data_IF_955257563124
#
_entry.id   IF_955257563124
#
_cell.length_a   1.000
_cell.length_b   1.000
_cell.length_c   1.000
_cell.angle_alpha   90.00
_cell.angle_beta   90.00
_cell.angle_gamma   90.00
#
_symmetry.space_group_name_H-M   'P 1'
#
loop_
_entity.id
_entity.type
_entity.pdbx_description
1 polymer ?
#
# COMPACT_ATOMS: atom_id res chain seq x y z
N UNK A 1 -33.77 62.14 5.83
CA UNK A 1 -33.76 61.05 5.61
C UNK A 1 -34.07 60.26 4.50
N UNK A 2 -33.70 60.77 3.14
CA UNK A 2 -33.45 60.59 1.81
C UNK A 2 -32.26 59.91 0.83
N UNK A 3 -30.83 60.28 2.17
CA UNK A 3 -29.95 60.13 1.60
C UNK A 3 -29.51 59.10 1.97
N UNK A 4 -29.82 58.28 3.50
CA UNK A 4 -29.56 57.18 4.00
C UNK A 4 -29.65 55.83 3.36
N UNK A 5 -30.80 56.01 2.51
CA UNK A 5 -31.63 54.51 1.59
C UNK A 5 -30.94 54.18 0.57
N UNK A 6 -30.08 55.39 0.17
CA UNK A 6 -29.14 55.08 -1.49
C UNK A 6 -28.04 54.02 -1.00
N UNK A 7 -27.54 54.17 -0.07
CA UNK A 7 -26.57 53.70 0.20
C UNK A 7 -26.51 52.23 0.38
N UNK A 8 -27.54 51.61 1.31
CA UNK A 8 -27.76 50.41 1.32
C UNK A 8 -28.30 49.48 0.57
N UNK A 9 -28.77 50.35 -1.01
CA UNK A 9 -29.23 49.10 -2.01
C UNK A 9 -27.84 48.75 -2.46
N UNK A 10 -27.25 50.21 -2.86
CA UNK A 10 -25.56 49.80 -3.39
C UNK A 10 -24.93 48.77 -2.99
N UNK A 11 -24.63 48.12 -1.83
CA UNK A 11 -23.43 47.57 -0.70
C UNK A 11 -24.32 46.32 -1.16
N UNK A 12 -25.99 46.05 -1.07
CA UNK A 12 -26.44 44.98 -1.54
C UNK A 12 -26.10 44.10 -3.11
N UNK A 13 -25.85 44.83 -3.98
CA UNK A 13 -25.75 44.78 -5.18
C UNK A 13 -24.48 44.00 -5.50
N UNK A 14 -23.43 44.26 -4.60
CA UNK A 14 -22.25 43.93 -4.78
C UNK A 14 -22.20 42.12 -4.26
N UNK A 15 -22.87 41.87 -3.61
CA UNK A 15 -23.36 40.17 -2.49
C UNK A 15 -24.03 40.14 -4.07
N UNK A 16 -23.76 40.16 -5.43
CA UNK A 16 -24.20 39.14 -6.39
C UNK A 16 -22.93 38.02 -6.81
N UNK A 17 -23.39 36.44 -5.91
CA UNK A 17 -22.43 35.52 -6.24
C UNK A 17 -21.59 35.29 -7.61
N UNK A 18 -20.69 35.92 -7.31
CA UNK A 18 -19.30 35.14 -8.22
C UNK A 18 -19.73 33.77 -8.24
N UNK A 19 -20.39 33.27 -9.13
CA UNK A 19 -20.26 31.92 -9.85
C UNK A 19 -19.03 31.01 -9.75
N UNK A 20 -18.93 30.46 -8.84
CA UNK A 20 -17.50 29.28 -7.99
C UNK A 20 -17.38 28.66 -9.68
N UNK A 21 -16.70 29.69 -10.58
CA UNK A 21 -15.96 29.05 -11.91
C UNK A 21 -15.48 27.65 -10.99
N UNK A 22 -16.30 26.40 -11.33
CA UNK A 22 -15.45 25.11 -11.38
C UNK A 22 -14.21 25.12 -12.20
N UNK A 23 -13.13 25.44 -10.98
CA UNK A 23 -11.85 25.32 -11.72
C UNK A 23 -11.64 23.86 -12.59
N UNK A 24 -11.25 23.72 -13.29
CA UNK A 24 -11.11 22.55 -13.93
C UNK A 24 -9.85 21.58 -13.11
N UNK A 25 -10.03 21.41 -12.08
CA UNK A 25 -8.94 20.71 -10.78
C UNK A 25 -8.46 19.37 -11.42
N UNK A 26 -7.35 19.78 -12.77
CA UNK A 26 -6.81 18.53 -13.46
C UNK A 26 -6.23 17.80 -12.33
N UNK A 27 -6.06 16.46 -12.32
CA UNK A 27 -4.87 15.67 -10.92
C UNK A 27 -3.91 15.94 -11.53
N UNK A 28 -2.77 15.90 -11.13
CA UNK A 28 -1.32 15.93 -11.52
C UNK A 28 -1.26 14.43 -11.67
N UNK A 29 -0.50 14.62 -13.33
CA UNK A 29 -0.07 13.42 -14.22
C UNK A 29 1.18 13.36 -13.14
N UNK A 30 1.38 12.18 -12.93
CA UNK A 30 3.17 11.98 -12.41
C UNK A 30 3.92 11.18 -13.36
N UNK A 31 5.48 11.32 -13.63
CA UNK A 31 5.89 10.44 -14.28
C UNK A 31 5.67 9.11 -14.07
N UNK A 32 6.43 8.18 -14.66
CA UNK A 32 6.00 6.92 -14.19
C UNK A 32 7.74 6.27 -13.06
N UNK A 33 8.30 7.47 -13.17
CA UNK A 33 9.49 6.97 -12.35
C UNK A 33 8.98 8.19 -10.48
N UNK A 34 8.50 9.18 -10.45
CA UNK A 34 7.67 9.04 -8.86
C UNK A 34 6.63 8.56 -8.62
N UNK A 35 6.25 7.21 -9.43
CA UNK A 35 5.08 6.61 -9.15
C UNK A 35 6.05 5.54 -8.86
N UNK A 36 6.76 5.08 -9.28
CA UNK A 36 8.37 3.56 -8.50
C UNK A 36 8.85 4.05 -7.05
N UNK A 37 9.35 5.47 -7.66
CA UNK A 37 9.64 5.95 -6.15
C UNK A 37 9.17 5.84 -4.75
N UNK A 38 7.75 6.36 -4.78
CA UNK A 38 6.07 6.58 -3.79
C UNK A 38 5.87 4.83 -3.68
N UNK A 39 6.14 4.07 -4.60
CA UNK A 39 5.84 2.64 -4.55
C UNK A 39 6.79 2.09 -3.61
N UNK A 40 8.18 2.25 -3.44
CA UNK A 40 9.04 1.86 -3.18
C UNK A 40 9.25 2.15 -1.58
N UNK A 41 8.66 3.61 -1.44
CA UNK A 41 8.90 3.88 -0.25
C UNK A 41 7.49 3.55 0.22
N UNK A 42 6.59 3.12 0.09
CA UNK A 42 5.22 2.93 0.50
C UNK A 42 5.60 1.27 1.11
N UNK A 43 6.49 0.11 0.32
CA UNK A 43 6.98 -1.28 0.84
C UNK A 43 7.44 -1.38 1.91
N UNK A 44 8.92 -0.57 1.65
CA UNK A 44 9.96 -0.06 3.24
C UNK A 44 8.65 -0.18 4.14
N UNK A 45 8.11 1.81 4.14
CA UNK A 45 7.03 1.72 5.25
C UNK A 45 6.03 0.49 5.89
N UNK A 46 5.42 -0.57 4.94
CA UNK A 46 4.85 -1.13 5.30
C UNK A 46 5.66 -2.33 6.00
N UNK A 47 6.88 -2.60 5.51
CA UNK A 47 7.43 -3.83 6.36
C UNK A 47 8.47 -3.32 7.58
N UNK A 48 8.47 -2.07 8.00
CA UNK A 48 8.76 -1.58 8.93
C UNK A 48 7.57 -1.29 9.85
N UNK A 49 6.14 -1.50 9.30
CA UNK A 49 4.70 -1.35 10.41
C UNK A 49 4.69 -2.79 10.83
N UNK A 50 4.93 -3.60 9.67
CA UNK A 50 4.50 -5.22 10.21
C UNK A 50 5.58 -5.33 10.82
N UNK A 51 7.16 -5.14 11.16
CA UNK A 51 8.00 -5.67 12.24
C UNK A 51 7.66 -4.96 13.76
N UNK A 52 7.46 -3.73 13.59
CA UNK A 52 7.10 -3.10 14.87
C UNK A 52 5.71 -3.35 15.20
N UNK A 53 4.47 -3.77 14.49
CA UNK A 53 3.39 -4.98 15.18
C UNK A 53 3.80 -6.03 15.66
N UNK A 54 4.54 -6.93 14.70
CA UNK A 54 5.17 -7.98 15.51
C UNK A 54 6.26 -8.51 16.84
N UNK A 55 6.81 -7.01 17.32
CA UNK A 55 7.56 -6.81 18.39
C UNK A 55 6.64 -6.27 19.18
N UNK A 56 4.94 -5.87 19.36
CA UNK A 56 4.00 -5.45 20.19
C UNK A 56 3.46 -6.88 20.77
N UNK A 57 3.86 -8.28 19.73
CA UNK A 57 3.24 -9.29 20.09
C UNK A 57 4.61 -10.42 20.03
N UNK A 58 5.16 -9.61 21.21
CA UNK A 58 6.71 -10.77 21.13
C UNK A 58 7.26 -11.44 20.55
N UNK A 59 7.38 -10.83 19.04
CA UNK A 59 7.75 -11.61 17.94
C UNK A 59 9.06 -11.09 17.82
N UNK A 60 10.16 -11.81 17.22
CA UNK A 60 11.63 -10.95 16.48
C UNK A 60 11.15 -11.43 15.04
N UNK A 61 12.07 -10.05 14.31
CA UNK A 61 11.82 -9.69 13.05
C UNK A 61 12.29 -11.08 12.35
N UNK A 62 13.19 -11.74 12.43
CA UNK A 62 13.08 -12.93 11.90
C UNK A 62 11.54 -14.11 11.95
N UNK A 63 11.07 -13.81 13.12
CA UNK A 63 9.76 -14.43 13.48
C UNK A 63 8.72 -14.14 12.31
N UNK A 64 8.97 -12.64 12.64
CA UNK A 64 8.00 -11.76 11.48
C UNK A 64 8.24 -11.91 9.90
N UNK A 65 9.50 -12.32 9.59
CA UNK A 65 9.28 -12.41 8.36
C UNK A 65 9.07 -14.06 7.86
N UNK A 66 9.18 -15.24 8.77
CA UNK A 66 8.52 -16.38 8.58
C UNK A 66 7.19 -16.78 8.73
N UNK A 67 6.73 -15.22 9.25
CA UNK A 67 5.38 -15.44 9.47
C UNK A 67 4.47 -14.58 8.18
N UNK A 68 5.18 -13.52 7.86
CA UNK A 68 4.48 -12.78 6.51
C UNK A 68 5.23 -13.57 4.86
N UNK A 69 6.06 -14.42 4.89
CA UNK A 69 6.80 -15.35 4.24
C UNK A 69 5.55 -16.51 3.90
N UNK A 70 5.08 -16.72 4.91
CA UNK A 70 4.15 -18.39 4.68
C UNK A 70 2.96 -17.76 4.27
N UNK A 71 2.39 -16.71 4.52
CA UNK A 71 0.64 -16.07 3.22
C UNK A 71 1.61 -15.59 1.93
N UNK A 72 2.40 -14.89 1.89
CA UNK A 72 2.94 -14.22 0.59
C UNK A 72 3.00 -15.39 -0.31
N UNK A 73 4.05 -16.69 0.25
CA UNK A 73 4.47 -18.04 -0.93
C UNK A 73 3.27 -18.02 -1.65
N UNK A 74 1.79 -17.72 -1.55
CA UNK A 74 0.69 -18.73 -1.83
C UNK A 74 0.97 -18.02 -3.10
N UNK A 75 1.24 -16.28 -3.21
CA UNK A 75 1.18 -15.69 -4.39
C UNK A 75 2.07 -15.66 -5.34
N UNK A 76 3.57 -16.39 -4.75
CA UNK A 76 4.69 -16.98 -5.33
C UNK A 76 4.50 -17.75 -6.50
N UNK A 77 2.95 -18.81 -7.02
CA UNK A 77 2.82 -19.35 -7.40
C UNK A 77 4.03 -19.62 -8.80
N UNK A 78 4.68 -20.39 -9.55
CA UNK A 78 5.35 -20.59 -10.37
C UNK A 78 6.93 -19.78 -10.25
N UNK A 79 7.50 -20.25 -9.13
CA UNK A 79 9.09 -20.05 -8.71
C UNK A 79 9.58 -21.39 -8.27
N UNK A 80 9.21 -22.86 -8.87
CA UNK A 80 9.51 -23.50 -8.45
C UNK A 80 11.19 -24.07 -9.24
N UNK A 81 11.64 -23.19 -9.91
CA UNK A 81 13.05 -23.43 -10.21
C UNK A 81 13.78 -22.33 -10.22
N UNK A 82 14.97 -22.58 -9.18
CA UNK A 82 15.67 -21.34 -8.71
C UNK A 82 15.85 -20.01 -9.65
N UNK A 83 15.85 -20.37 -10.90
CA UNK A 83 15.91 -18.88 -12.10
C UNK A 83 14.47 -18.20 -12.49
N UNK A 84 13.16 -18.98 -11.57
CA UNK A 84 12.12 -18.49 -11.81
C UNK A 84 11.78 -17.55 -10.72
N UNK A 85 12.35 -18.41 -9.62
CA UNK A 85 12.09 -17.95 -8.24
C UNK A 85 13.24 -16.33 -8.24
N UNK A 86 14.30 -16.53 -8.61
CA UNK A 86 15.11 -15.27 -8.65
C UNK A 86 14.44 -14.55 -9.54
N UNK A 87 13.80 -14.47 -11.10
CA UNK A 87 12.77 -13.59 -11.44
C UNK A 87 12.07 -13.16 -11.02
N UNK A 88 11.52 -13.89 -10.52
CA UNK A 88 10.33 -13.25 -9.43
C UNK A 88 10.91 -12.22 -8.52
N UNK A 89 11.91 -12.43 -7.77
CA UNK A 89 12.28 -11.54 -6.82
C UNK A 89 13.51 -10.42 -7.44
N UNK A 90 13.61 -10.66 -8.35
CA UNK A 90 14.07 -9.43 -8.95
C UNK A 90 13.27 -8.34 -9.69
N UNK A 91 12.26 -9.08 -10.44
CA UNK A 91 11.12 -7.91 -10.56
C UNK A 91 10.54 -7.22 -9.41
N UNK A 92 10.54 -7.80 -7.82
CA UNK A 92 10.17 -7.00 -6.61
C UNK A 92 11.41 -6.32 -6.50
N UNK A 93 12.12 -6.92 -6.66
CA UNK A 93 13.89 -5.33 -6.42
C UNK A 93 13.77 -4.48 -6.96
N UNK A 94 13.79 -4.55 -8.57
CA UNK A 94 13.59 -3.34 -9.69
C UNK A 94 11.99 -2.72 -9.32
N UNK A 95 11.35 -2.93 -8.57
CA UNK A 95 10.29 -1.38 -7.91
C UNK A 95 11.32 -0.68 -7.17
N UNK A 96 12.73 -0.69 -6.69
CA UNK A 96 13.40 0.58 -6.17
C UNK A 96 14.07 1.11 -7.00
N UNK A 97 13.61 2.53 -6.96
CA UNK A 97 14.93 3.12 -7.75
C UNK A 97 16.71 3.06 -7.34
N UNK A 98 17.31 2.70 -8.64
CA UNK A 98 18.87 1.99 -8.11
C UNK A 98 19.15 1.02 -8.26
N UNK A 99 17.87 0.10 -8.13
CA UNK A 99 18.19 -1.35 -7.97
C UNK A 99 19.08 -1.89 -8.96
N UNK A 100 20.10 -2.76 -8.99
CA UNK A 100 20.97 -3.36 -9.52
C UNK A 100 20.71 -5.00 -9.03
N UNK A 101 21.11 -5.61 -10.06
CA UNK A 101 21.38 -6.61 -10.08
C UNK A 101 22.42 -7.58 -11.13
N UNK A 102 22.78 -9.18 -10.52
CA UNK A 102 23.65 -9.70 -11.05
C UNK A 102 23.42 -11.31 -11.03
N UNK A 103 23.53 -12.11 -11.57
CA UNK A 103 23.69 -13.74 -11.85
C UNK A 103 25.26 -13.69 -11.80
N UNK A 104 25.70 -14.07 -10.76
CA UNK A 104 27.19 -15.01 -10.70
C UNK A 104 27.72 -16.01 -11.44
N UNK A 105 26.55 -16.67 -11.33
CA UNK A 105 26.88 -18.53 -11.82
C UNK A 105 25.28 -18.98 -12.20
N UNK A 106 25.13 -20.03 -13.17
CA UNK A 106 23.78 -20.62 -13.21
C UNK A 106 24.07 -21.94 -13.93
N UNK A 107 23.66 -22.75 -13.30
CA UNK A 107 23.29 -24.39 -13.52
C UNK A 107 21.65 -24.73 -13.47
N UNK A 108 21.56 -25.83 -14.15
CA UNK A 108 20.22 -26.06 -14.65
C UNK A 108 19.73 -26.50 -13.22
N UNK A 109 20.18 -26.67 -12.08
CA UNK A 109 19.67 -26.70 -10.62
C UNK A 109 20.38 -25.81 -9.90
N UNK A 110 20.97 -24.99 -9.75
CA UNK A 110 21.56 -23.91 -8.91
C UNK A 110 22.02 -22.50 -9.64
N UNK A 111 21.72 -21.74 -8.51
CA UNK A 111 22.00 -19.98 -9.02
C UNK A 111 22.34 -19.58 -7.88
N UNK A 112 23.94 -18.71 -8.51
CA UNK A 112 23.70 -17.43 -7.38
C UNK A 112 24.00 -15.60 -8.22
N UNK A 113 23.52 -15.05 -7.29
CA UNK A 113 23.02 -13.75 -7.93
C UNK A 113 23.21 -12.77 -6.66
N UNK A 114 23.69 -11.52 -6.66
CA UNK A 114 24.19 -10.15 -5.99
C UNK A 114 22.88 -9.53 -6.55
N UNK A 115 22.27 -8.68 -5.30
CA UNK A 115 21.46 -8.07 -5.51
C UNK A 115 21.74 -6.42 -4.78
N UNK A 116 22.20 -5.15 -4.74
CA UNK A 116 22.40 -4.37 -3.91
C UNK A 116 20.87 -4.25 -2.98
N UNK A 117 21.21 -3.26 -1.86
CA UNK A 117 20.29 -2.93 -1.52
C UNK A 117 19.52 -1.82 -1.13
N UNK A 118 18.84 -1.39 -2.36
CA UNK A 118 18.17 0.14 -2.57
C UNK A 118 17.25 0.39 -1.45
N UNK A 119 16.91 -0.47 -0.66
CA UNK A 119 15.83 -0.09 0.57
C UNK A 119 16.48 0.43 1.71
N UNK A 120 17.44 -0.03 1.94
CA UNK A 120 18.24 0.67 2.99
C UNK A 120 18.27 2.28 2.90
N UNK A 121 18.64 2.95 1.60
CA UNK A 121 18.04 4.31 1.38
C UNK A 121 16.71 4.61 1.62
N UNK A 122 15.71 3.99 2.01
CA UNK A 122 14.39 4.48 2.37
C UNK A 122 14.26 4.55 3.70
N UNK A 123 15.48 3.96 4.50
CA UNK A 123 15.25 4.51 6.05
C UNK A 123 15.85 5.81 6.26
N UNK A 124 15.11 6.10 7.32
CA UNK A 124 15.16 7.12 8.12
C UNK A 124 16.56 8.07 8.86
N UNK A 125 16.93 9.16 8.69
CA UNK A 125 18.07 9.04 9.44
C UNK A 125 18.87 8.13 10.39
N UNK A 126 20.18 7.73 9.88
CA UNK A 126 20.74 6.44 10.83
C UNK A 126 20.45 5.11 10.56
N UNK A 127 19.32 4.80 9.33
CA UNK A 127 19.24 3.78 9.28
C UNK A 127 18.55 3.43 10.06
N UNK A 128 17.74 4.10 10.46
CA UNK A 128 16.00 3.53 11.74
C UNK A 128 14.79 4.78 11.23
N UNK A 129 13.44 3.59 11.65
CA UNK A 129 12.22 4.55 11.15
C UNK A 129 11.11 3.24 11.89
N UNK A 130 10.65 4.03 12.42
CA UNK A 130 9.47 3.81 13.28
C UNK A 130 9.91 3.14 14.37
N UNK A 131 11.61 3.22 15.05
CA UNK A 131 11.57 2.39 16.09
C UNK A 131 12.57 1.28 15.76
N UNK A 132 12.29 0.61 14.14
CA UNK A 132 12.82 -0.15 13.21
C UNK A 132 14.07 0.22 12.35
N UNK A 133 15.01 -0.93 12.81
CA UNK A 133 16.40 -0.67 12.34
C UNK A 133 16.61 -1.30 10.89
N UNK A 134 17.86 -0.62 9.96
CA UNK A 134 17.73 -1.23 8.67
C UNK A 134 18.55 -2.89 9.05
N UNK A 135 18.56 -3.09 10.19
CA UNK A 135 18.88 -4.66 10.38
C UNK A 135 18.35 -5.37 10.62
N UNK A 136 17.14 -5.05 11.41
CA UNK A 136 15.77 -6.14 11.70
C UNK A 136 14.96 -5.58 10.99
N UNK A 137 14.54 -4.69 9.72
CA UNK A 137 14.53 -5.00 7.70
C UNK A 137 15.11 -6.23 7.43
N UNK A 138 16.71 -6.37 7.38
CA UNK A 138 16.99 -6.93 6.22
C UNK A 138 16.81 -8.31 6.74
N UNK A 139 17.15 -8.56 8.36
CA UNK A 139 16.71 -10.35 9.04
C UNK A 139 15.34 -10.66 8.76
N UNK A 140 14.11 -9.43 8.24
CA UNK A 140 12.79 -9.75 8.22
C UNK A 140 13.21 -10.09 6.39
N UNK A 141 13.10 -9.38 5.89
CA UNK A 141 13.44 -9.80 5.08
C UNK A 141 14.03 -10.65 3.97
N UNK A 142 15.09 -11.55 4.38
CA UNK A 142 16.06 -12.79 5.06
C UNK A 142 15.06 -14.00 4.96
N UNK A 143 14.39 -14.00 6.26
CA UNK A 143 13.28 -14.74 6.79
C UNK A 143 12.02 -14.86 5.91
N UNK A 144 11.59 -13.90 5.26
CA UNK A 144 10.24 -13.55 4.32
C UNK A 144 10.71 -14.36 3.33
N UNK A 145 11.65 -14.33 2.63
CA UNK A 145 12.47 -14.85 0.92
C UNK A 145 12.79 -16.39 0.86
N UNK A 146 13.68 -16.71 2.36
CA UNK A 146 13.55 -17.89 2.27
C UNK A 146 12.31 -19.39 2.63
N UNK A 147 11.58 -18.51 3.11
CA UNK A 147 10.32 -19.31 3.67
C UNK A 147 9.28 -19.27 2.37
N UNK A 148 9.46 -18.14 1.52
CA UNK A 148 8.70 -18.13 -0.29
C UNK A 148 9.47 -19.59 -0.61
N UNK A 149 11.14 -19.36 -0.39
CA UNK A 149 11.65 -20.30 -1.41
C UNK A 149 11.40 -21.87 -0.77
N UNK A 150 11.08 -22.02 0.22
CA UNK A 150 11.10 -23.27 0.71
C UNK A 150 9.69 -23.73 0.35
N UNK A 151 9.02 -23.12 0.12
CA UNK A 151 7.27 -22.97 -0.38
C UNK A 151 7.09 -23.65 -2.02
N UNK A 152 8.28 -22.51 -2.76
CA UNK A 152 8.16 -22.90 -4.13
C UNK A 152 9.68 -24.35 -3.99
N UNK A 153 9.55 -25.17 -3.21
CA UNK A 153 10.68 -26.14 -3.58
C UNK A 153 12.21 -25.79 -3.40
N UNK A 154 12.21 -24.54 -3.25
CA UNK A 154 14.10 -23.63 -3.73
C UNK A 154 14.88 -23.48 -2.38
N UNK A 155 16.02 -24.24 -2.33
CA UNK A 155 16.90 -24.03 -1.13
C UNK A 155 17.47 -22.81 -1.26
N UNK A 156 17.11 -21.80 -0.65
CA UNK A 156 17.59 -20.27 -0.30
C UNK A 156 18.47 -19.99 0.57
N UNK A 157 19.95 -19.71 0.61
CA UNK A 157 21.13 -19.48 1.34
C UNK A 157 20.89 -17.32 0.99
N UNK A 158 21.07 -16.48 1.86
CA UNK A 158 21.50 -14.99 2.06
C UNK A 158 22.52 -14.94 2.75
N UNK A 159 23.84 -14.22 2.17
CA UNK A 159 24.78 -13.81 2.69
C UNK A 159 25.01 -12.41 2.39
N UNK A 160 25.57 -11.36 3.11
CA UNK A 160 25.66 -10.10 3.06
C UNK A 160 26.86 -9.97 2.66
N UNK A 161 27.58 -9.44 1.05
CA UNK A 161 28.60 -9.25 0.97
C UNK A 161 28.71 -7.71 0.31
N UNK A 162 29.25 -6.78 1.83
CA UNK A 162 29.15 -5.45 1.54
C UNK A 162 28.03 -4.78 1.28
N UNK A 163 27.97 -3.92 0.36
CA UNK A 163 26.76 -3.50 -0.23
C UNK A 163 25.75 -4.44 -0.70
N UNK A 164 25.91 -5.39 -0.84
CA UNK A 164 25.28 -6.42 -1.82
C UNK A 164 24.81 -7.41 -0.39
N UNK A 165 23.61 -8.12 -0.90
CA UNK A 165 22.66 -9.29 -1.00
C UNK A 165 23.57 -10.68 -2.09
N UNK A 166 24.09 -11.63 -1.69
CA UNK A 166 24.25 -12.95 -2.57
C UNK A 166 23.36 -13.81 -2.07
N UNK A 167 22.83 -14.45 -2.99
CA UNK A 167 21.03 -15.19 -2.80
C UNK A 167 22.59 -16.69 -3.61
N UNK A 168 22.45 -17.64 -3.01
CA UNK A 168 22.37 -18.99 -3.60
C UNK A 168 21.40 -20.01 -3.13
N UNK A 169 21.01 -20.04 -4.35
CA UNK A 169 19.29 -20.95 -4.76
C UNK A 169 19.45 -22.57 -5.36
N UNK A 170 19.22 -23.22 -4.64
CA UNK A 170 19.23 -24.50 -5.20
C UNK A 170 17.30 -25.24 -5.03
N UNK A 171 17.49 -25.46 -6.77
CA UNK A 171 15.97 -26.48 -7.04
C UNK A 171 15.71 -27.95 -6.59
N UNK A 172 15.16 -27.90 -5.03
CA UNK A 172 14.91 -29.11 -4.63
C UNK A 172 13.75 -30.25 -5.26
N UNK A 173 12.96 -29.65 -6.22
CA UNK A 173 12.04 -30.47 -6.85
C UNK A 173 11.63 -30.11 -8.21
N UNK A 174 11.62 -31.36 -8.87
CA UNK A 174 11.38 -30.87 -10.29
C UNK A 174 10.17 -30.17 -10.37
N UNK A 175 10.50 -30.19 -12.11
CA UNK A 175 9.28 -28.89 -12.57
C UNK A 175 7.79 -29.65 -12.66
N UNK A 176 6.92 -28.42 -11.78
CA UNK A 176 5.49 -28.95 -11.87
C UNK A 176 4.79 -27.88 -12.83
N UNK A 177 4.42 -27.49 -13.84
CA UNK A 177 3.63 -26.92 -14.28
C UNK A 177 2.66 -25.45 -13.67
N UNK A 178 2.78 -24.37 -13.05
CA UNK A 178 1.86 -23.37 -12.66
C UNK A 178 1.28 -22.63 -14.36
N UNK A 179 -0.10 -22.62 -13.63
CA UNK A 179 -0.51 -21.83 -14.74
C UNK A 179 -0.61 -20.02 -14.89
N UNK A 180 -0.11 -19.57 -15.94
CA UNK A 180 0.24 -18.89 -16.09
C UNK A 180 -0.48 -17.18 -16.40
N UNK A 181 -1.44 -17.19 -15.29
CA UNK A 181 -2.63 -15.81 -15.30
C UNK A 181 -2.39 -15.14 -14.36
N UNK A 182 -1.07 -14.52 -13.65
CA UNK A 182 -0.91 -13.16 -12.43
C UNK A 182 0.41 -12.55 -12.61
N UNK A 183 0.70 -12.11 -14.05
CA UNK A 183 1.64 -11.70 -14.40
C UNK A 183 1.30 -10.08 -13.92
N UNK A 184 0.48 -9.45 -14.44
CA UNK A 184 0.20 -7.95 -14.38
C UNK A 184 -0.27 -7.34 -12.80
N UNK A 185 -0.93 -7.38 -11.89
CA UNK A 185 -1.43 -7.05 -10.57
C UNK A 185 -0.22 -7.57 -9.49
N UNK A 186 0.73 -8.02 -9.48
CA UNK A 186 1.47 -8.78 -7.90
C UNK A 186 1.58 -7.47 -7.07
N UNK A 187 2.39 -6.24 -7.25
CA UNK A 187 2.85 -5.58 -6.29
C UNK A 187 1.49 -5.13 -5.46
N UNK A 188 0.40 -5.04 -6.32
CA UNK A 188 -0.84 -4.30 -5.88
C UNK A 188 -2.11 -5.78 -5.13
N UNK A 189 -1.68 -6.72 -5.65
CA UNK A 189 -1.63 -7.83 -5.10
C UNK A 189 -1.56 -8.30 -3.12
N UNK A 190 0.07 -8.34 -3.52
CA UNK A 190 0.86 -8.17 -2.73
C UNK A 190 0.81 -7.02 -1.61
N UNK A 191 0.47 -5.99 -2.18
CA UNK A 191 0.07 -4.87 -0.68
C UNK A 191 -1.37 -5.21 0.07
N UNK A 192 -2.82 -5.62 -1.30
CA UNK A 192 -3.59 -5.63 -0.78
C UNK A 192 -3.22 -7.82 0.36
N UNK A 193 -2.61 -8.19 0.11
CA UNK A 193 -2.34 -9.38 0.82
C UNK A 193 -2.07 -9.04 2.31
N UNK A 194 -1.25 -8.41 2.29
CA UNK A 194 -1.04 -7.54 3.27
C UNK A 194 -1.11 -7.56 4.40
N UNK A 195 -2.59 -6.11 3.67
CA UNK A 195 -2.96 -5.72 4.28
C UNK A 195 -4.40 -6.60 5.02
N UNK A 196 -4.83 -7.05 4.28
CA UNK A 196 -5.75 -8.33 4.69
C UNK A 196 -5.06 -9.27 6.08
N UNK A 197 -3.70 -9.45 5.53
CA UNK A 197 -3.41 -10.28 6.60
C UNK A 197 -3.29 -9.72 8.14
N UNK A 198 -2.62 -8.65 8.15
CA UNK A 198 -2.85 -7.15 9.35
C UNK A 198 -4.20 -7.31 9.76
N UNK A 199 -5.10 -7.00 8.82
CA UNK A 199 -6.77 -7.03 9.27
C UNK A 199 -7.42 -8.07 10.11
N UNK A 200 -6.87 -9.43 9.18
CA UNK A 200 -7.04 -10.69 9.98
C UNK A 200 -6.66 -11.32 10.83
N UNK A 201 -5.27 -11.04 11.52
CA UNK A 201 -4.57 -10.36 12.86
C UNK A 201 -5.60 -9.66 13.86
N UNK A 202 -5.42 -8.94 13.69
CA UNK A 202 -6.54 -7.97 14.33
C UNK A 202 -8.31 -8.09 14.65
N UNK A 203 -8.56 -8.66 13.56
CA UNK A 203 -9.85 -8.82 13.67
C UNK A 203 -9.82 -10.80 15.33
N UNK A 204 -9.03 -11.37 14.66
CA UNK A 204 -8.60 -12.62 15.68
C UNK A 204 -8.07 -12.45 16.97
N UNK A 205 -7.70 -11.08 16.71
CA UNK A 205 -7.39 -10.34 18.41
C UNK A 205 -8.97 -9.97 19.13
N UNK A 206 -9.83 -10.08 18.42
CA UNK A 206 -11.52 -9.50 19.30
C UNK A 206 -11.18 -8.00 18.32
N UNK A 207 -10.62 -7.24 17.90
CA UNK A 207 -11.09 -5.86 17.43
C UNK A 207 -12.15 -6.01 16.00
N UNK A 208 -13.25 -5.04 15.99
CA UNK A 208 -13.90 -5.05 14.94
C UNK A 208 -13.51 -4.68 13.70
N UNK A 209 -13.67 -4.61 12.82
CA UNK A 209 -13.71 -3.74 11.33
C UNK A 209 -13.62 -2.37 11.60
N UNK A 210 -14.45 -1.78 12.07
CA UNK A 210 -14.45 -0.74 12.59
C UNK A 210 -13.16 -0.21 12.80
N UNK A 211 -12.89 -1.00 14.77
CA UNK A 211 -12.11 -0.50 14.94
C UNK A 211 -10.24 -0.92 14.41
N UNK A 212 -10.34 -1.52 13.68
CA UNK A 212 -9.41 -2.20 12.63
C UNK A 212 -8.81 -1.13 12.07
N UNK A 213 -9.92 -0.08 11.50
CA UNK A 213 -9.30 1.14 10.50
C UNK A 213 -9.57 2.17 11.61
N UNK A 214 -9.93 2.33 12.57
CA UNK A 214 -9.53 3.46 13.70
C UNK A 214 -8.44 3.70 13.87
N UNK A 215 -7.49 2.16 14.40
CA UNK A 215 -5.93 2.14 15.11
C UNK A 215 -5.18 2.59 14.03
N UNK A 216 -6.01 1.94 12.60
CA UNK A 216 -4.57 1.85 11.30
C UNK A 216 -4.39 3.69 11.16
N UNK A 217 -6.06 3.85 11.15
CA UNK A 217 -5.57 5.84 10.51
C UNK A 217 -4.89 6.67 11.87
N UNK A 218 -4.97 6.14 13.31
CA UNK A 218 -4.11 6.62 14.26
C UNK A 218 -2.62 6.66 13.76
N UNK A 219 -2.10 5.67 13.51
CA UNK A 219 -0.80 5.24 13.11
C UNK A 219 -0.60 6.05 12.04
N UNK A 220 -1.11 6.22 10.68
CA UNK A 220 -0.45 6.73 9.64
C UNK A 220 -1.20 8.12 9.64
N UNK A 221 -2.12 8.63 10.14
CA UNK A 221 -2.69 10.18 9.95
C UNK A 221 -1.41 11.29 10.22
N UNK A 222 -0.77 10.87 11.21
CA UNK A 222 0.31 11.98 11.28
C UNK A 222 1.14 12.05 9.61
N UNK A 223 1.40 11.08 9.38
CA UNK A 223 2.01 11.07 7.41
C UNK A 223 0.70 11.90 6.48
N UNK A 224 -0.26 12.40 6.82
CA UNK A 224 -0.74 12.94 5.80
C UNK A 224 -0.47 14.60 5.79
N UNK A 225 -0.69 15.27 4.99
CA UNK A 225 -0.35 16.42 5.14
C UNK A 225 -1.46 17.40 4.17
N UNK A 226 -2.54 16.57 4.05
CA UNK A 226 -3.82 17.52 3.23
C UNK A 226 -4.28 18.63 4.22
N UNK A 227 -4.54 20.08 3.03
CA UNK A 227 -5.03 21.16 3.72
C UNK A 227 -6.91 21.63 3.25
N UNK A 228 -6.72 20.99 2.16
CA UNK A 228 -8.36 21.13 1.54
C UNK A 228 -9.05 19.61 1.40
N UNK A 229 -10.41 19.85 1.42
CA UNK A 229 -10.65 18.43 1.56
C UNK A 229 -10.51 17.32 -0.25
N UNK A 230 -9.99 18.53 -1.56
CA UNK A 230 -9.78 18.02 -2.16
C UNK A 230 -8.04 17.21 -2.14
N UNK A 231 -7.27 17.75 -1.48
CA UNK A 231 -6.00 17.17 -1.34
C UNK A 231 -5.78 15.80 -0.59
N UNK A 232 -6.82 15.77 0.02
CA UNK A 232 -7.39 14.44 1.06
C UNK A 232 -7.95 13.04 0.34
N UNK A 233 -9.03 13.67 -0.61
CA UNK A 233 -9.52 13.00 -1.78
C UNK A 233 -8.59 12.79 -2.20
N UNK A 234 -6.93 13.29 -2.95
CA UNK A 234 -6.70 13.21 -3.75
C UNK A 234 -5.60 12.22 -3.14
N UNK A 235 -5.16 12.46 -2.14
CA UNK A 235 -4.31 11.62 -1.33
C UNK A 235 -4.72 10.13 -1.19
N UNK A 236 -5.96 10.15 -0.84
CA UNK A 236 -6.31 8.91 -0.57
C UNK A 236 -6.87 7.98 -1.93
N UNK A 237 -7.28 8.75 -2.97
CA UNK A 237 -7.59 8.69 -4.45
C UNK A 237 -6.25 7.54 -4.66
N UNK A 238 -4.87 8.14 -4.71
CA UNK A 238 -3.49 8.01 -5.07
C UNK A 238 -3.16 6.61 -4.56
N UNK A 239 -3.36 6.69 -2.94
CA UNK A 239 -3.39 5.21 -2.67
C UNK A 239 -3.77 4.40 -2.99
N UNK A 240 -4.97 4.51 -3.83
CA UNK A 240 -5.65 3.37 -4.17
C UNK A 240 -5.85 3.19 -5.83
N UNK A 241 -5.04 3.60 -6.46
CA UNK A 241 -4.70 3.59 -7.65
C UNK A 241 -3.34 2.75 -7.69
N UNK A 242 -3.33 1.61 -7.04
CA UNK A 242 -2.42 0.35 -7.17
C UNK A 242 -2.92 -0.27 -8.33
N UNK A 243 -4.19 -0.66 -8.40
CA UNK A 243 -4.72 -1.04 -10.38
C UNK A 243 -5.02 -0.13 -11.10
N UNK A 244 -4.53 -0.07 -12.37
CA UNK A 244 -4.42 0.51 -13.42
C UNK A 244 -6.00 0.84 -14.11
N UNK A 245 -7.07 -0.15 -13.23
CA UNK A 245 -8.48 0.04 -13.92
C UNK A 245 -8.68 1.07 -13.14
N UNK A 246 -8.44 1.39 -12.39
CA UNK A 246 -9.15 2.10 -11.04
C UNK A 246 -9.19 3.48 -11.05
N UNK A 247 -10.74 4.39 -11.66
CA UNK A 247 -10.48 5.38 -11.80
C UNK A 247 -11.66 5.94 -10.81
N UNK A 248 -11.43 7.22 -10.24
CA UNK A 248 -12.89 7.35 -9.99
C UNK A 248 -13.39 9.27 -11.04
N UNK A 249 -14.72 9.21 -10.73
CA UNK A 249 -15.39 10.17 -11.56
C UNK A 249 -15.45 11.00 -10.42
N UNK A 250 -15.02 12.37 -10.31
CA UNK A 250 -14.90 13.62 -9.66
C UNK A 250 -16.41 13.98 -10.05
N UNK A 251 -17.40 14.30 -9.24
CA UNK A 251 -18.65 15.00 -9.66
C UNK A 251 -18.67 16.30 -8.99
N UNK A 252 -18.11 16.88 -8.22
CA UNK A 252 -17.84 18.12 -7.66
C UNK A 252 -16.27 18.31 -6.73
N UNK A 253 -15.57 19.77 -7.15
CA UNK A 253 -14.77 19.88 -6.33
C UNK A 253 -14.76 21.50 -6.35
N UNK A 254 -14.39 21.89 -4.58
CA UNK A 254 -14.47 23.51 -4.34
C UNK A 254 -13.45 23.49 -3.28
N UNK A 255 -13.39 24.37 -3.06
CA UNK A 255 -12.46 24.74 -1.48
C UNK A 255 -12.91 24.00 -0.02
N UNK A 256 -13.86 23.81 0.06
CA UNK A 256 -14.58 23.30 1.42
C UNK A 256 -15.26 21.76 1.52
N UNK A 257 -15.33 21.27 -0.18
CA UNK A 257 -15.80 19.75 -0.35
C UNK A 257 -15.82 19.32 -1.63
N UNK A 258 -15.35 18.08 -1.62
CA UNK A 258 -15.43 17.20 -3.14
C UNK A 258 -16.27 16.42 -2.89
N UNK A 259 -16.49 15.53 -3.76
CA UNK A 259 -17.62 14.57 -4.15
C UNK A 259 -17.10 13.73 -5.58
N UNK A 260 -17.10 12.82 -5.40
CA UNK A 260 -16.50 11.84 -6.51
C UNK A 260 -17.02 10.28 -5.86
N UNK A 261 -17.80 9.47 -7.58
CA UNK A 261 -17.68 8.25 -7.34
C UNK A 261 -16.58 7.14 -8.13
N UNK A 262 -16.20 6.48 -7.17
CA UNK A 262 -15.68 5.46 -7.44
C UNK A 262 -15.69 3.77 -7.43
N UNK A 263 -15.60 3.02 -8.41
CA UNK A 263 -15.66 1.79 -8.03
C UNK A 263 -14.90 1.18 -6.91
N UNK A 264 -15.39 0.04 -6.62
CA UNK A 264 -14.68 -0.76 -5.62
C UNK A 264 -13.64 -1.45 -5.45
N UNK A 265 -12.77 -1.17 -5.34
CA UNK A 265 -11.66 -1.65 -5.92
C UNK A 265 -10.83 -3.08 -5.59
N UNK A 266 -11.37 -3.07 -4.31
CA UNK A 266 -10.80 -4.56 -3.39
C UNK A 266 -12.03 -5.99 -3.68
N UNK A 267 -12.84 -6.03 -4.77
CA UNK A 267 -13.94 -6.77 -4.37
C UNK A 267 -13.32 -8.19 -4.58
N UNK A 268 -12.85 -8.21 -6.19
CA UNK A 268 -12.07 -9.77 -6.58
C UNK A 268 -10.93 -10.26 -5.58
N UNK A 269 -10.06 -9.28 -5.29
CA UNK A 269 -8.52 -9.66 -4.17
C UNK A 269 -9.66 -10.63 -2.80
N UNK A 270 -10.20 -9.54 -2.30
CA UNK A 270 -11.13 -10.18 -0.79
C UNK A 270 -11.62 -11.38 -1.05
N UNK A 271 -12.09 -11.65 -2.17
CA UNK A 271 -13.12 -12.86 -2.52
C UNK A 271 -12.19 -13.78 -2.59
N UNK A 272 -11.27 -13.73 -3.47
CA UNK A 272 -10.08 -14.97 -3.76
C UNK A 272 -9.19 -15.03 -2.16
N UNK A 273 -8.69 -14.40 -2.12
CA UNK A 273 -7.62 -14.12 -0.98
C UNK A 273 -7.99 -13.78 0.70
N UNK A 274 -9.07 -12.64 0.82
CA UNK A 274 -10.07 -12.50 2.00
C UNK A 274 -10.33 -13.59 2.70
N UNK A 275 -10.57 -14.76 2.17
CA UNK A 275 -11.38 -16.20 2.92
C UNK A 275 -9.73 -16.94 3.93
N UNK A 276 -8.69 -16.71 3.12
CA UNK A 276 -7.41 -17.21 4.19
C UNK A 276 -7.14 -16.70 5.17
N UNK A 277 -7.83 -15.33 5.55
CA UNK A 277 -7.08 -14.49 6.64
C UNK A 277 -8.29 -14.14 7.30
N UNK A 278 -9.42 -14.46 7.07
CA UNK A 278 -10.85 -14.62 7.89
C UNK A 278 -11.66 -12.88 7.58
N UNK A 279 -11.39 -12.54 6.38
CA UNK A 279 -11.73 -10.92 5.92
C UNK A 279 -12.81 -11.46 5.71
N UNK A 280 -13.99 -10.68 5.52
CA UNK A 280 -15.32 -10.78 4.55
C UNK A 280 -15.12 -8.86 3.83
N UNK A 281 -15.23 -9.37 2.52
CA UNK A 281 -15.65 -7.68 1.57
C UNK A 281 -16.37 -7.18 2.78
N UNK A 282 -17.35 -6.87 3.52
CA UNK A 282 -17.92 -6.05 4.65
C UNK A 282 -16.90 -5.49 5.10
N UNK A 283 -16.15 -6.57 5.81
CA UNK A 283 -15.27 -5.98 7.11
C UNK A 283 -14.18 -5.00 6.39
N UNK A 284 -13.65 -5.30 5.15
CA UNK A 284 -12.37 -4.51 4.33
C UNK A 284 -13.76 -3.61 4.27
N UNK A 285 -14.52 -3.05 3.80
CA UNK A 285 -14.94 -1.72 3.59
C UNK A 285 -15.46 -1.01 4.73
N UNK A 286 -15.80 -1.66 5.83
CA UNK A 286 -16.08 -0.83 6.91
C UNK A 286 -14.79 -0.66 7.68
N UNK A 287 -13.71 -1.36 7.28
CA UNK A 287 -12.52 -0.91 8.11
C UNK A 287 -12.00 0.22 7.06
N UNK A 288 -11.71 0.23 6.11
CA UNK A 288 -11.42 1.15 4.91
C UNK A 288 -12.07 2.42 5.18
N UNK A 289 -13.64 2.79 5.24
CA UNK A 289 -14.21 3.41 5.45
C UNK A 289 -13.55 4.18 7.34
N UNK A 290 -13.53 3.28 8.12
CA UNK A 290 -13.19 4.20 8.90
C UNK A 290 -11.50 4.57 9.63
N UNK A 291 -10.84 4.06 8.20
CA UNK A 291 -9.66 4.70 8.71
C UNK A 291 -9.24 5.90 7.62
N UNK A 292 -10.21 5.83 6.46
CA UNK A 292 -10.50 7.86 5.84
C UNK A 292 -11.20 8.42 6.84
N UNK A 293 -12.25 8.12 7.35
CA UNK A 293 -12.92 8.90 8.35
C UNK A 293 -11.96 9.62 9.25
N UNK A 294 -11.02 8.35 10.06
CA UNK A 294 -9.88 8.46 10.97
C UNK A 294 -9.05 9.35 10.38
N UNK A 295 -8.52 9.64 9.17
CA UNK A 295 -7.32 10.31 8.72
C UNK A 295 -8.23 11.90 8.18
N UNK A 296 -9.19 12.07 7.98
CA UNK A 296 -9.86 13.07 7.74
C UNK A 296 -10.25 13.74 8.93
N UNK A 297 -10.39 13.28 10.24
CA UNK A 297 -10.66 13.86 11.59
C UNK A 297 -9.58 14.44 12.09
N UNK A 298 -8.49 13.70 11.98
CA UNK A 298 -7.35 14.23 12.43
C UNK A 298 -7.08 15.71 11.58
N UNK A 299 -6.87 15.65 9.96
CA UNK A 299 -7.50 16.93 9.61
C UNK A 299 -8.00 17.77 9.51
N UNK A 300 -8.95 17.79 10.42
CA UNK A 300 -10.36 18.77 10.59
C UNK A 300 -11.21 18.54 9.60
N UNK A 301 -11.40 17.59 8.65
CA UNK A 301 -12.21 17.45 7.59
C UNK A 301 -13.06 16.48 8.03
N UNK A 302 -14.05 16.04 7.31
CA UNK A 302 -14.93 14.93 7.87
C UNK A 302 -15.11 14.22 6.16
N UNK A 303 -14.96 12.62 6.41
CA UNK A 303 -15.05 12.08 5.20
C UNK A 303 -16.88 11.50 5.83
N UNK A 304 -17.32 10.98 4.28
CA UNK A 304 -18.35 10.15 4.09
C UNK A 304 -18.27 9.81 3.12
N UNK A 305 -18.50 8.40 3.01
CA UNK A 305 -19.30 7.26 2.14
C UNK A 305 -20.28 6.53 2.24
N UNK A 306 -21.03 6.17 1.37
CA UNK A 306 -22.00 5.39 0.70
C UNK A 306 -22.17 4.68 -0.69
N UNK A 307 -22.64 3.53 -0.68
CA UNK A 307 -23.14 2.93 -2.13
C UNK A 307 -23.93 3.29 -2.44
N UNK A 308 -23.99 3.12 -3.72
CA UNK A 308 -25.37 3.82 -4.80
C UNK A 308 -24.88 3.15 -5.90
N UNK A 309 -25.77 2.42 -6.45
CA UNK A 309 -25.52 1.10 -7.51
C UNK A 309 -24.63 0.71 -7.76
N UNK A 310 -23.98 -0.02 -6.67
CA UNK A 310 -22.93 -0.74 -6.55
C UNK A 310 -21.38 0.01 -7.04
N UNK A 311 -21.64 1.61 -6.68
CA UNK A 311 -20.05 2.54 -6.39
C UNK A 311 -20.59 3.29 -5.62
N UNK A 312 -19.21 3.47 -5.02
CA UNK A 312 -18.79 4.40 -4.04
C UNK A 312 -18.97 5.79 -4.41
N UNK A 313 -19.82 6.35 -3.68
CA UNK A 313 -20.12 8.03 -3.46
C UNK A 313 -18.86 8.63 -2.26
N UNK A 314 -17.94 9.08 -2.55
CA UNK A 314 -16.92 9.51 -1.26
C UNK A 314 -17.71 10.84 -1.09
N UNK A 315 -17.53 11.52 -0.32
CA UNK A 315 -17.82 12.94 -0.04
C UNK A 315 -16.76 13.59 1.27
N UNK A 316 -16.02 14.40 1.16
CA UNK A 316 -14.82 14.96 1.71
C UNK A 316 -15.31 16.59 2.08
N UNK A 317 -15.70 17.35 3.26
CA UNK A 317 -16.09 18.48 3.79
C UNK A 317 -14.88 18.81 4.77
N UNK A 318 -14.41 20.35 4.55
CA UNK A 318 -13.73 20.62 5.76
C UNK A 318 -14.52 21.15 6.71
N UNK A 319 -14.31 20.60 8.52
CA UNK A 319 -14.99 21.22 9.34
C UNK A 319 -14.88 22.65 9.74
#
# INVERSE_FOLDING_TARGET
MKRTLLSTVLALAVLTAIPAQAQEIELPEFTMEERWERMAFLLVGWEVAIISMGEQHGMTPEEVGHWVGKYFSQGWLGGREAVQLLTAMNRNHMAFPGATSEVVSSTPTSLVARFNRPGDSQMGAGGVTMGVSTEDLNTMLVALNQTIADWNGVALEVETDGDHDVLTMETLYGPIQASNDLRWNRGNYLSWLTWLQLMGMKLESGMTAREVGEADAALYASTWSARTPWQLFRGMHWNAMTDPNYSCEVVSAGPDEVRARCPIQYEAVVTNAGVQFNVTPEAVTEANQAFAEGVAEYLGMRWVETVEDGVRVITVTRR
#
